data_IF_870501866636
#
_entry.id   IF_870501866636
#
_cell.length_a   1.000
_cell.length_b   1.000
_cell.length_c   1.000
_cell.angle_alpha   90.00
_cell.angle_beta   90.00
_cell.angle_gamma   90.00
#
_symmetry.space_group_name_H-M   'P 1'
#
loop_
_entity.id
_entity.type
_entity.pdbx_description
1 polymer ?
#
# COMPACT_ATOMS: atom_id res chain seq x y z
N UNK A 1 31.80 -7.73 12.26
CA UNK A 1 31.93 -7.79 11.22
C UNK A 1 29.94 -8.02 11.53
N UNK A 2 29.30 -6.83 10.79
CA UNK A 2 28.14 -6.91 10.90
C UNK A 2 27.55 -8.49 10.56
N UNK A 3 27.06 -9.48 10.49
CA UNK A 3 26.44 -10.47 9.81
C UNK A 3 25.06 -9.92 8.88
N UNK A 4 25.24 -10.01 7.51
CA UNK A 4 24.15 -9.97 6.93
C UNK A 4 22.70 -10.38 7.00
N UNK A 5 21.88 -10.40 7.25
CA UNK A 5 20.97 -11.14 7.46
C UNK A 5 19.64 -10.48 7.38
N UNK A 6 18.62 -11.37 6.38
CA UNK A 6 17.41 -10.84 6.07
C UNK A 6 16.28 -11.69 7.17
N UNK A 7 15.32 -10.67 8.12
CA UNK A 7 14.55 -10.88 8.81
C UNK A 7 12.93 -11.81 8.05
N UNK A 8 12.85 -12.57 7.94
CA UNK A 8 11.46 -13.01 7.72
C UNK A 8 10.62 -12.30 8.53
N UNK A 9 9.73 -11.75 8.09
CA UNK A 9 8.52 -11.57 9.23
C UNK A 9 7.83 -12.60 8.85
N UNK A 10 6.73 -13.14 10.21
CA UNK A 10 5.76 -13.88 10.03
C UNK A 10 4.21 -13.65 10.27
N UNK A 11 4.61 -11.92 10.82
CA UNK A 11 3.10 -11.39 10.72
C UNK A 11 2.97 -10.45 9.50
N UNK A 12 1.78 -9.86 9.36
CA UNK A 12 1.90 -8.98 7.83
C UNK A 12 0.82 -7.70 9.08
N UNK A 13 1.59 -6.97 9.13
CA UNK A 13 1.11 -5.16 9.11
C UNK A 13 1.13 -4.29 8.31
N UNK A 14 0.23 -3.83 7.79
CA UNK A 14 0.32 -2.83 6.94
C UNK A 14 -0.01 -1.41 7.69
N UNK A 15 1.15 -0.73 6.93
CA UNK A 15 1.91 0.92 7.55
C UNK A 15 0.66 1.41 6.14
N UNK A 16 -0.25 2.35 7.04
CA UNK A 16 -1.07 3.29 5.71
C UNK A 16 -0.68 4.92 6.50
N UNK A 17 -0.13 5.84 5.12
CA UNK A 17 0.54 6.94 5.10
C UNK A 17 -0.32 7.92 5.87
N UNK A 18 -0.47 8.79 6.72
CA UNK A 18 -1.88 9.69 7.10
C UNK A 18 -1.01 10.84 7.29
N UNK A 19 -1.62 12.22 6.48
CA UNK A 19 -0.91 13.69 6.95
C UNK A 19 -1.31 14.04 7.89
N UNK A 20 -0.93 14.46 8.54
CA UNK A 20 -1.31 14.94 9.71
C UNK A 20 -0.78 16.86 10.10
N UNK A 21 -0.85 17.56 11.04
CA UNK A 21 -0.57 18.65 11.17
C UNK A 21 1.22 18.34 11.78
N UNK A 22 1.62 17.52 12.59
CA UNK A 22 3.46 17.33 12.62
C UNK A 22 4.11 16.60 11.63
N UNK A 23 3.49 16.74 9.81
CA UNK A 23 4.17 16.20 9.29
C UNK A 23 3.16 14.46 8.99
N UNK A 24 4.13 13.52 7.79
CA UNK A 24 3.53 12.34 7.93
C UNK A 24 3.76 11.18 9.00
N UNK A 25 2.80 10.84 9.28
CA UNK A 25 2.99 8.81 9.99
C UNK A 25 2.07 8.22 9.47
N UNK A 26 2.67 7.02 9.79
CA UNK A 26 2.66 5.71 9.38
C UNK A 26 2.40 4.73 10.30
N UNK A 27 1.08 4.69 10.68
CA UNK A 27 0.57 3.88 11.68
C UNK A 27 0.44 2.43 10.83
N UNK A 28 0.01 1.50 11.64
CA UNK A 28 -0.01 -0.12 10.84
C UNK A 28 -1.35 -0.65 11.35
N UNK A 29 -1.96 -1.36 10.58
CA UNK A 29 -2.96 -2.54 11.03
C UNK A 29 -2.60 -3.61 11.35
N UNK A 30 -2.51 -4.27 12.14
CA UNK A 30 -1.95 -5.13 12.56
C UNK A 30 -2.51 -6.83 12.09
N UNK A 31 -2.11 -7.61 11.63
CA UNK A 31 -2.22 -8.94 11.00
C UNK A 31 -3.48 -9.07 10.58
N UNK A 32 -3.49 -8.12 9.01
CA UNK A 32 -4.34 -7.93 8.17
C UNK A 32 -4.92 -8.90 7.22
N UNK A 33 -4.12 -10.41 7.50
CA UNK A 33 -4.26 -11.43 6.75
C UNK A 33 -5.55 -12.52 7.71
N UNK A 34 -6.13 -11.90 8.91
CA UNK A 34 -6.91 -12.53 9.98
C UNK A 34 -8.24 -11.72 9.80
N UNK A 35 -7.94 -10.83 9.10
CA UNK A 35 -9.12 -9.68 9.10
C UNK A 35 -10.13 -10.00 7.84
N UNK A 36 -11.76 -9.36 8.15
CA UNK A 36 -12.29 -9.25 7.05
C UNK A 36 -12.16 -7.83 6.48
N UNK A 37 -12.73 -7.31 5.35
CA UNK A 37 -12.61 -6.07 4.58
C UNK A 37 -13.11 -5.23 5.63
N UNK A 38 -14.51 -5.50 6.05
CA UNK A 38 -15.21 -4.72 7.30
C UNK A 38 -14.51 -4.19 8.25
N UNK A 39 -14.07 -5.07 9.17
CA UNK A 39 -12.92 -4.77 10.23
C UNK A 39 -11.81 -4.20 9.68
N UNK A 40 -11.00 -4.23 8.45
CA UNK A 40 -9.91 -3.45 8.24
C UNK A 40 -10.33 -2.25 7.85
N UNK A 41 -11.39 -1.87 7.44
CA UNK A 41 -12.22 -0.28 6.95
C UNK A 41 -12.36 -0.14 8.38
N UNK A 42 -13.08 -0.76 9.78
CA UNK A 42 -13.02 0.20 10.60
C UNK A 42 -11.89 0.77 11.33
N UNK A 43 -10.82 -0.28 11.22
CA UNK A 43 -9.41 0.18 11.99
C UNK A 43 -8.59 0.82 10.94
N UNK A 44 -9.02 1.10 10.13
CA UNK A 44 -8.31 2.16 9.17
C UNK A 44 -8.67 3.75 9.82
N UNK A 45 -9.79 3.66 10.08
CA UNK A 45 -10.83 4.83 10.34
C UNK A 45 -10.22 5.31 11.51
N UNK A 46 -10.60 4.67 12.43
CA UNK A 46 -9.49 4.42 13.76
C UNK A 46 -8.33 4.82 13.83
N UNK A 47 -7.18 4.44 13.27
CA UNK A 47 -5.96 4.62 13.27
C UNK A 47 -5.98 5.95 12.63
N UNK A 48 -6.10 6.37 11.49
CA UNK A 48 -6.11 7.55 10.95
C UNK A 48 -6.65 8.49 11.51
N UNK A 49 -7.73 8.61 12.23
CA UNK A 49 -8.28 9.71 13.62
C UNK A 49 -6.66 9.66 14.48
N UNK A 50 -6.72 8.45 15.42
CA UNK A 50 -5.70 8.71 16.05
C UNK A 50 -4.37 9.45 15.83
N UNK A 51 -3.83 8.81 14.38
CA UNK A 51 -2.97 9.98 13.80
C UNK A 51 -3.35 11.60 13.48
N UNK A 52 -4.07 11.80 13.42
CA UNK A 52 -5.02 12.98 13.27
C UNK A 52 -4.65 13.39 14.64
N UNK A 53 -5.13 13.41 15.31
CA UNK A 53 -5.31 13.73 17.08
C UNK A 53 -4.10 13.31 17.76
N UNK A 54 -3.18 12.95 17.14
CA UNK A 54 -1.72 13.39 18.44
C UNK A 54 -1.98 11.88 18.94
N UNK A 55 -2.74 10.93 19.11
CA UNK A 55 -2.65 10.22 20.12
C UNK A 55 -2.32 8.63 19.45
N UNK A 56 -1.66 8.54 19.08
CA UNK A 56 -1.12 7.14 18.41
C UNK A 56 -0.06 6.88 19.44
N UNK A 57 0.13 5.41 19.67
CA UNK A 57 0.83 4.73 20.79
C UNK A 57 2.26 4.03 19.94
N UNK A 58 3.41 3.62 20.30
CA UNK A 58 4.10 3.33 20.08
C UNK A 58 3.57 1.79 19.30
N UNK A 59 2.83 0.85 19.41
CA UNK A 59 2.94 0.01 19.18
C UNK A 59 1.75 0.09 18.05
N UNK A 60 1.23 1.05 17.32
CA UNK A 60 0.71 1.35 16.51
C UNK A 60 1.52 1.64 15.11
N UNK A 61 2.67 2.10 15.26
CA UNK A 61 3.57 2.74 14.25
C UNK A 61 4.85 1.89 14.44
N UNK A 62 4.97 0.81 15.19
CA UNK A 62 6.32 0.01 15.20
C UNK A 62 5.69 -1.38 14.26
N UNK A 63 6.59 -1.87 13.77
CA UNK A 63 6.73 -3.53 13.97
C UNK A 63 6.06 -3.22 11.83
N UNK A 64 5.99 -2.37 11.58
CA UNK A 64 5.26 -2.31 9.98
C UNK A 64 6.05 -3.08 9.19
N UNK A 65 4.78 -3.67 8.28
CA UNK A 65 5.64 -5.22 7.24
C UNK A 65 5.68 -4.48 5.90
N UNK A 66 4.90 -3.58 5.38
CA UNK A 66 4.51 -3.46 3.90
C UNK A 66 3.62 -1.94 4.01
N UNK A 67 3.87 -0.64 3.72
CA UNK A 67 3.31 0.89 3.66
C UNK A 67 2.64 0.86 2.34
N UNK A 68 1.11 1.50 2.60
CA UNK A 68 0.12 2.19 1.75
C UNK A 68 0.75 3.21 1.86
N UNK A 69 0.95 4.10 0.19
CA UNK A 69 0.55 5.66 0.27
C UNK A 69 -0.61 6.16 0.00
N UNK A 70 -1.28 6.45 -0.13
CA UNK A 70 -2.96 7.19 -1.01
C UNK A 70 -2.60 8.84 -0.81
N UNK A 71 -2.33 8.98 -2.15
CA UNK A 71 -2.63 10.86 -2.35
C UNK A 71 -3.38 10.87 -3.33
N UNK A 72 -4.66 9.86 -3.19
CA UNK A 72 -5.35 9.83 -4.18
C UNK A 72 -6.51 11.25 -3.97
N UNK A 73 -6.38 12.05 -2.93
CA UNK A 73 -7.15 12.77 -2.63
C UNK A 73 -6.62 14.45 -2.83
N UNK A 74 -4.90 14.80 -3.51
CA UNK A 74 -4.21 15.55 -3.72
C UNK A 74 -4.07 15.66 -5.16
N UNK A 75 -4.62 15.03 -5.85
CA UNK A 75 -4.59 14.68 -7.70
C UNK A 75 -3.00 14.63 -8.45
N UNK A 76 -2.19 13.97 -7.86
CA UNK A 76 -1.19 13.61 -8.43
C UNK A 76 -1.61 12.30 -9.08
N UNK A 77 -1.12 12.84 -10.21
CA UNK A 77 -1.43 11.51 -11.35
C UNK A 77 -0.36 9.82 -11.04
N UNK A 78 1.11 10.35 -10.92
CA UNK A 78 1.77 9.79 -10.22
C UNK A 78 3.00 10.18 -9.22
N UNK A 79 3.31 9.15 -8.54
CA UNK A 79 4.56 9.75 -7.93
C UNK A 79 4.93 8.56 -7.28
N UNK A 80 6.91 8.72 -7.18
CA UNK A 80 7.87 8.08 -6.68
C UNK A 80 7.72 7.78 -4.74
N UNK A 81 7.14 7.08 -4.48
CA UNK A 81 6.82 6.68 -3.12
C UNK A 81 8.78 6.16 -2.11
N UNK A 82 9.13 7.18 -1.29
CA UNK A 82 10.07 6.10 -0.69
C UNK A 82 9.41 5.48 0.58
N UNK A 83 10.66 4.25 0.53
CA UNK A 83 10.56 3.42 1.39
C UNK A 83 10.39 3.72 2.78
N UNK A 84 9.10 3.19 3.64
CA UNK A 84 9.73 3.44 4.86
C UNK A 84 10.79 2.72 5.70
N UNK A 85 11.41 2.82 5.84
CA UNK A 85 12.79 1.86 6.56
C UNK A 85 12.06 1.55 7.82
N UNK A 86 12.17 0.06 8.56
CA UNK A 86 13.03 -1.16 7.75
C UNK A 86 12.00 -2.12 7.01
N UNK A 87 11.18 -1.30 6.17
CA UNK A 87 10.45 -2.13 5.10
C UNK A 87 10.90 -2.44 3.92
N UNK A 88 10.69 -3.05 3.11
CA UNK A 88 11.71 -2.95 1.72
C UNK A 88 10.55 -2.82 0.91
N UNK A 89 9.80 -2.38 0.71
CA UNK A 89 8.60 -1.94 -0.23
C UNK A 89 7.57 -1.11 0.04
N UNK A 90 7.21 0.00 -0.68
CA UNK A 90 5.65 1.13 -0.58
C UNK A 90 4.66 0.74 -2.14
N UNK A 91 3.60 1.16 -1.32
CA UNK A 91 2.62 1.26 -2.24
C UNK A 91 2.07 2.75 -2.38
N UNK A 92 2.51 3.18 -3.97
CA UNK A 92 1.76 4.31 -3.87
C UNK A 92 0.15 4.26 -4.34
N UNK A 93 -0.50 4.89 -3.96
CA UNK A 93 -1.82 5.10 -5.20
C UNK A 93 -2.00 6.53 -5.07
N UNK A 94 -2.76 6.57 -6.46
CA UNK A 94 -2.69 8.44 -7.31
C UNK A 94 -4.08 8.13 -7.88
N UNK A 95 -4.65 9.41 -7.88
CA UNK A 95 -5.94 9.74 -8.00
C UNK A 95 -6.60 9.15 -9.48
N UNK A 96 -7.89 8.48 -9.19
CA UNK A 96 -8.05 7.73 -10.28
C UNK A 96 -8.66 8.39 -11.44
N UNK A 97 -8.93 8.06 -12.73
CA UNK A 97 -9.20 8.81 -13.73
C UNK A 97 -10.06 7.75 -15.13
N UNK A 98 -10.27 8.72 -15.78
CA UNK A 98 -11.02 7.84 -17.03
C UNK A 98 -10.62 7.67 -17.75
N UNK A 99 -9.98 6.45 -18.41
CA UNK A 99 -9.00 6.64 -19.58
C UNK A 99 -9.83 5.86 -21.14
N UNK A 100 -10.02 6.10 -22.20
CA UNK A 100 -9.98 5.24 -22.97
C UNK A 100 -9.42 3.99 -23.28
N UNK A 101 -9.86 3.47 -23.35
CA UNK A 101 -8.37 1.63 -23.38
C UNK A 101 -9.07 1.00 -24.90
N UNK A 102 -8.14 1.38 -25.67
CA UNK A 102 -8.61 -0.30 -26.88
C UNK A 102 -9.03 -1.62 -26.39
N UNK A 103 -10.33 -2.66 -26.55
CA UNK A 103 -10.50 -3.94 -26.14
C UNK A 103 -10.29 -4.74 -27.46
N UNK A 104 -9.36 -4.98 -28.41
CA UNK A 104 -9.36 -5.00 -29.61
C UNK A 104 -10.04 -4.93 -30.81
N UNK A 105 -11.52 -4.13 -30.32
CA UNK A 105 -12.30 -3.80 -31.36
C UNK A 105 -12.98 -2.47 -31.12
N UNK A 106 -12.67 -2.07 -29.84
CA UNK A 106 -13.18 -0.13 -30.39
C UNK A 106 -12.41 0.12 -28.89
N UNK A 107 -12.78 1.44 -28.50
CA UNK A 107 -12.24 2.57 -27.36
C UNK A 107 -13.09 2.27 -26.37
N UNK A 108 -12.98 1.89 -25.27
CA UNK A 108 -14.07 1.76 -23.85
C UNK A 108 -13.50 2.72 -22.71
N UNK A 109 -14.30 3.48 -22.27
CA UNK A 109 -14.29 4.04 -21.10
C UNK A 109 -13.88 2.99 -19.80
N UNK A 110 -12.40 3.11 -18.96
CA UNK A 110 -12.39 2.93 -18.12
C UNK A 110 -11.77 3.43 -17.02
N UNK A 111 -12.15 3.16 -15.83
CA UNK A 111 -12.09 3.65 -14.68
C UNK A 111 -10.69 3.13 -14.29
N UNK A 112 -9.52 4.30 -14.34
CA UNK A 112 -8.06 3.32 -14.40
C UNK A 112 -7.60 4.00 -12.76
N UNK A 113 -7.23 3.01 -12.02
CA UNK A 113 -6.12 3.76 -11.20
C UNK A 113 -4.71 3.21 -10.94
N UNK A 114 -3.89 4.50 -10.79
CA UNK A 114 -2.71 4.13 -11.26
C UNK A 114 -1.83 4.27 -9.56
N UNK A 115 -1.17 3.36 -9.92
CA UNK A 115 -0.41 2.51 -9.27
C UNK A 115 1.33 2.75 -9.21
N UNK A 116 1.91 3.03 -8.27
CA UNK A 116 3.35 3.48 -8.02
C UNK A 116 4.34 2.46 -7.08
N UNK A 117 5.18 1.29 -7.26
CA UNK A 117 5.41 0.80 -6.60
C UNK A 117 7.14 0.51 -6.57
N UNK A 118 7.48 1.21 -5.27
CA UNK A 118 8.70 0.92 -4.93
C UNK A 118 9.31 -0.06 -4.01
N UNK A 119 10.74 -0.56 -4.20
CA UNK A 119 11.19 -1.45 -3.98
C UNK A 119 12.66 -1.66 -3.44
N UNK A 120 13.29 -2.19 -2.43
CA UNK A 120 14.57 -2.25 -2.23
C UNK A 120 14.70 -3.61 -2.98
N UNK A 121 15.96 -2.84 -4.16
CA UNK A 121 16.77 -3.84 -5.59
C UNK A 121 17.39 -4.71 -4.43
N UNK A 122 18.21 -4.55 -3.55
CA UNK A 122 18.88 -5.20 -2.51
C UNK A 122 18.23 -6.76 -2.03
N UNK A 123 16.95 -6.22 -2.17
CA UNK A 123 16.11 -7.64 -1.74
C UNK A 123 15.41 -8.05 -2.47
N UNK A 124 14.86 -7.36 -3.76
CA UNK A 124 13.31 -7.80 -4.60
C UNK A 124 14.01 -7.58 -5.97
N UNK A 125 14.13 -8.87 -6.52
CA UNK A 125 14.52 -8.23 -7.94
C UNK A 125 13.22 -7.80 -8.75
N UNK A 126 13.57 -6.91 -10.17
CA UNK A 126 12.83 -6.38 -10.80
C UNK A 126 11.68 -7.34 -11.43
N UNK A 127 11.94 -8.81 -11.69
CA UNK A 127 11.28 -9.68 -12.45
C UNK A 127 9.93 -10.04 -11.26
N UNK A 128 10.40 -10.01 -9.48
CA UNK A 128 9.19 -10.62 -8.52
C UNK A 128 8.58 -9.53 -8.20
N UNK A 129 9.11 -7.89 -8.17
CA UNK A 129 8.35 -6.66 -8.44
C UNK A 129 7.39 -6.71 -9.27
N UNK A 130 7.57 -6.85 -10.95
CA UNK A 130 6.67 -7.24 -11.93
C UNK A 130 5.68 -7.99 -11.63
N UNK A 131 5.77 -9.08 -10.87
CA UNK A 131 4.89 -10.29 -10.35
C UNK A 131 4.12 -9.84 -9.31
N UNK A 132 4.37 -9.55 -8.50
CA UNK A 132 3.69 -8.95 -7.20
C UNK A 132 2.23 -7.88 -7.43
N UNK A 133 2.66 -6.60 -8.29
CA UNK A 133 2.12 -5.91 -9.19
C UNK A 133 1.35 -6.50 -9.88
N UNK A 134 1.67 -7.13 -10.77
CA UNK A 134 0.57 -8.01 -11.86
C UNK A 134 -0.45 -9.10 -10.96
N UNK A 135 -0.17 -9.48 -9.81
CA UNK A 135 -1.11 -10.30 -8.87
C UNK A 135 -1.83 -9.08 -8.66
N UNK A 136 -1.46 -7.94 -7.46
CA UNK A 136 -2.72 -6.68 -7.19
C UNK A 136 -3.31 -6.32 -8.40
N UNK A 137 -2.70 -5.86 -9.33
CA UNK A 137 -3.76 -5.65 -10.98
C UNK A 137 -4.91 -6.73 -10.84
N UNK A 138 -4.51 -7.91 -10.83
CA UNK A 138 -5.29 -9.17 -11.07
C UNK A 138 -6.33 -9.38 -10.31
N UNK A 139 -6.29 -8.89 -9.15
CA UNK A 139 -7.41 -9.05 -7.78
C UNK A 139 -7.67 -7.95 -7.76
N UNK A 140 -7.21 -5.99 -8.06
CA UNK A 140 -8.16 -4.99 -8.04
C UNK A 140 -9.54 -5.01 -9.69
N UNK A 141 -9.14 -5.60 -10.96
CA UNK A 141 -9.78 -5.80 -11.86
C UNK A 141 -10.91 -6.78 -11.52
N UNK A 142 -10.70 -7.17 -10.30
CA UNK A 142 -12.16 -8.47 -10.16
C UNK A 142 -12.17 -8.33 -8.95
N UNK A 143 -12.74 -8.12 -8.00
CA UNK A 143 -12.68 -8.31 -6.13
C UNK A 143 -12.18 -10.17 -5.93
N UNK A 144 -13.56 -10.73 -6.81
CA UNK A 144 -13.47 -12.38 -6.76
C UNK A 144 -12.13 -13.29 -7.14
N UNK A 145 -11.21 -12.29 -6.97
CA UNK A 145 -9.67 -13.38 -7.38
C UNK A 145 -9.21 -13.00 -6.03
N UNK A 146 -9.90 -12.35 -5.49
CA UNK A 146 -9.66 -12.56 -3.75
C UNK A 146 -9.73 -13.68 -2.78
N UNK A 147 -10.71 -15.00 -3.69
CA UNK A 147 -11.06 -16.19 -2.92
C UNK A 147 -10.71 -16.90 -3.33
N UNK A 148 -10.58 -17.09 -5.05
CA UNK A 148 -10.14 -17.77 -5.48
C UNK A 148 -7.88 -18.01 -5.43
#
# INVERSE_FOLDING_TARGET
LRSIYLNIKKYINIGIAVETKKGLLVPNIKDVKYKTITEISKLLIEISQKARNGVLNKNDISNGSFTISSLGHIGTKNFTPIINFPEVAILGISRVFIKSIWNGIKFIPKLILPISFSFDHRVIDGADAARFIKKINFILSDIRNLIM
#
